data_IF_275100632261
#
_entry.id   IF_275100632261
#
_cell.length_a   1.000
_cell.length_b   1.000
_cell.length_c   1.000
_cell.angle_alpha   90.00
_cell.angle_beta   90.00
_cell.angle_gamma   90.00
#
_symmetry.space_group_name_H-M   'P 1'
#
loop_
_entity.id
_entity.type
_entity.pdbx_description
1 polymer ?
#
# COMPACT_ATOMS: atom_id res chain seq x y z
N UNK A 1 -7.87 -40.37 46.04
CA UNK A 1 -6.78 -41.39 45.39
C UNK A 1 -7.56 -40.61 43.70
N UNK A 2 -7.79 -39.31 43.41
CA UNK A 2 -8.33 -38.99 41.80
C UNK A 2 -7.40 -39.38 40.34
N UNK A 3 -7.77 -40.38 39.86
CA UNK A 3 -6.98 -40.76 38.58
C UNK A 3 -7.69 -39.84 37.66
N UNK A 4 -6.38 -38.53 36.98
CA UNK A 4 -6.37 -37.90 36.07
C UNK A 4 -6.75 -38.47 34.97
N UNK A 5 -8.09 -38.46 33.89
CA UNK A 5 -7.72 -38.64 32.79
C UNK A 5 -6.41 -38.71 31.76
N UNK A 6 -6.54 -39.06 31.40
CA UNK A 6 -5.12 -38.98 29.87
C UNK A 6 -5.40 -37.99 29.03
N UNK A 7 -5.35 -37.07 28.47
CA UNK A 7 -6.26 -36.50 27.15
C UNK A 7 -5.15 -37.04 25.69
N UNK A 8 -6.00 -37.85 25.21
CA UNK A 8 -5.21 -38.42 23.78
C UNK A 8 -5.13 -36.94 22.96
N UNK A 9 -3.78 -36.84 23.70
CA UNK A 9 -3.20 -35.67 21.73
C UNK A 9 -3.95 -36.53 20.66
N UNK A 10 -4.53 -35.41 19.85
CA UNK A 10 -5.49 -35.31 18.57
C UNK A 10 -4.48 -35.51 17.49
N UNK A 11 -3.54 -36.79 17.24
CA UNK A 11 -2.90 -36.73 16.03
C UNK A 11 -3.57 -35.60 14.85
N UNK A 12 -3.40 -34.65 14.63
CA UNK A 12 -3.18 -34.50 13.38
C UNK A 12 -3.13 -35.52 12.14
N UNK A 13 -4.07 -35.75 11.43
CA UNK A 13 -3.92 -36.66 10.32
C UNK A 13 -3.14 -36.08 9.61
N UNK A 14 -2.16 -36.33 8.79
CA UNK A 14 -1.40 -35.40 7.88
C UNK A 14 -2.29 -35.08 6.49
N UNK A 15 -1.89 -33.90 6.67
CA UNK A 15 -2.50 -33.11 5.45
C UNK A 15 -2.64 -33.84 3.79
N UNK A 16 -3.80 -34.32 3.34
CA UNK A 16 -3.78 -35.34 2.58
C UNK A 16 -3.53 -34.01 1.03
N UNK A 17 -2.17 -34.14 0.54
CA UNK A 17 -2.12 -33.22 -0.78
C UNK A 17 -2.82 -33.63 -2.06
N UNK A 18 -4.29 -32.93 -1.79
CA UNK A 18 -5.15 -33.13 -2.89
C UNK A 18 -4.61 -33.68 -4.40
N UNK A 19 -5.37 -33.38 -5.45
CA UNK A 19 -5.24 -33.90 -6.52
C UNK A 19 -3.49 -33.51 -7.46
N UNK A 20 -3.11 -34.25 -7.87
CA UNK A 20 -1.60 -33.71 -8.60
C UNK A 20 -1.99 -32.67 -8.83
N UNK A 21 -1.10 -31.40 -8.87
CA UNK A 21 -0.60 -30.00 -9.25
C UNK A 21 -0.59 -30.40 -10.45
N UNK A 22 -0.94 -29.29 -11.84
CA UNK A 22 -0.79 -28.96 -13.16
C UNK A 22 0.73 -28.76 -12.84
N UNK A 23 1.59 -29.31 -13.80
CA UNK A 23 3.20 -29.09 -14.18
C UNK A 23 3.21 -27.69 -14.43
N UNK A 24 4.26 -27.33 -14.25
CA UNK A 24 5.65 -26.22 -13.90
C UNK A 24 5.04 -25.98 -15.46
N UNK A 25 4.73 -25.21 -16.32
CA UNK A 25 5.10 -24.56 -17.90
C UNK A 25 6.90 -24.69 -18.02
N UNK A 26 7.18 -25.58 -18.94
CA UNK A 26 8.56 -25.28 -19.19
C UNK A 26 8.86 -23.78 -20.09
N UNK A 27 10.01 -22.87 -19.75
CA UNK A 27 10.40 -21.86 -19.72
C UNK A 27 11.60 -21.97 -21.58
N UNK A 28 11.04 -21.69 -22.45
CA UNK A 28 12.45 -22.27 -23.77
C UNK A 28 13.61 -20.95 -23.83
N UNK A 29 13.75 -20.41 -23.42
CA UNK A 29 14.92 -19.16 -23.65
C UNK A 29 15.01 -18.09 -21.76
N UNK A 30 16.18 -18.40 -21.49
CA UNK A 30 16.46 -17.49 -20.83
C UNK A 30 17.74 -16.24 -21.18
N UNK A 31 16.97 -15.06 -20.75
CA UNK A 31 17.76 -14.06 -21.05
C UNK A 31 18.94 -13.35 -20.13
N UNK A 32 20.02 -13.28 -20.12
CA UNK A 32 20.55 -12.27 -18.94
C UNK A 32 20.51 -10.80 -18.82
N UNK A 33 20.15 -10.52 -18.04
CA UNK A 33 20.08 -8.71 -17.49
C UNK A 33 21.67 -8.16 -17.05
N UNK A 34 22.02 -7.42 -18.28
CA UNK A 34 23.56 -7.01 -17.82
C UNK A 34 23.46 -5.79 -17.14
N UNK A 35 22.31 -4.64 -17.12
CA UNK A 35 22.20 -3.50 -16.70
C UNK A 35 21.39 -3.56 -14.98
N UNK A 36 22.15 -3.09 -14.14
CA UNK A 36 21.57 -3.53 -12.75
C UNK A 36 20.28 -2.45 -12.10
N UNK A 37 20.27 -1.31 -13.20
CA UNK A 37 19.09 -0.61 -13.62
C UNK A 37 17.87 -1.40 -13.65
N UNK A 38 17.92 -2.65 -14.23
CA UNK A 38 16.66 -3.46 -15.00
C UNK A 38 16.37 -4.59 -13.69
N UNK A 39 17.00 -4.51 -12.51
CA UNK A 39 17.06 -5.67 -11.65
C UNK A 39 15.84 -5.54 -10.87
N UNK A 40 15.66 -4.56 -10.14
CA UNK A 40 14.07 -4.04 -9.94
C UNK A 40 12.47 -4.01 -10.38
N UNK A 41 13.08 -4.02 -12.30
CA UNK A 41 11.78 -4.38 -12.93
C UNK A 41 11.19 -5.91 -12.84
N UNK A 42 12.45 -6.64 -12.43
CA UNK A 42 11.56 -8.43 -12.33
C UNK A 42 11.16 -8.38 -10.83
N UNK A 43 10.66 -7.38 -9.87
CA UNK A 43 10.04 -7.65 -8.70
C UNK A 43 8.52 -6.61 -9.51
N UNK A 44 8.41 -5.99 -10.15
CA UNK A 44 6.90 -5.46 -10.71
C UNK A 44 5.66 -6.37 -10.34
N UNK A 45 5.15 -6.14 -10.10
CA UNK A 45 3.94 -6.41 -9.93
C UNK A 45 3.21 -5.49 -9.05
N UNK A 46 3.65 -4.06 -8.71
CA UNK A 46 3.79 -3.41 -7.36
C UNK A 46 2.24 -3.36 -7.56
N UNK A 47 0.82 -2.86 -6.49
CA UNK A 47 -0.08 -1.89 -6.45
C UNK A 47 0.18 -0.33 -6.58
N UNK A 48 -0.78 0.22 -7.44
CA UNK A 48 -0.39 1.80 -7.74
C UNK A 48 -1.26 2.15 -6.82
N UNK A 49 -0.92 3.49 -5.98
CA UNK A 49 -1.99 4.64 -5.36
C UNK A 49 -1.02 5.74 -5.64
N UNK A 50 -2.22 6.58 -5.27
CA UNK A 50 -2.06 7.96 -4.98
C UNK A 50 -1.50 8.26 -3.63
N UNK A 51 -0.52 8.68 -3.24
CA UNK A 51 -0.10 8.95 -1.99
C UNK A 51 -0.43 10.70 -2.08
N UNK A 52 -1.14 10.86 -0.91
CA UNK A 52 -1.90 12.53 -0.89
C UNK A 52 -1.29 12.62 0.89
N UNK A 53 -0.20 14.01 0.74
CA UNK A 53 0.10 15.03 2.03
C UNK A 53 -0.62 16.37 2.26
N UNK A 54 -0.73 16.85 3.35
CA UNK A 54 -0.86 18.00 3.61
C UNK A 54 0.73 18.76 4.10
N UNK A 55 -0.26 19.93 3.51
CA UNK A 55 1.44 21.00 3.58
C UNK A 55 0.61 22.45 4.07
N UNK A 56 0.63 22.23 6.14
CA UNK A 56 0.05 23.12 6.76
C UNK A 56 0.64 24.55 6.25
N UNK A 57 1.53 24.83 6.06
CA UNK A 57 2.25 26.03 6.34
C UNK A 57 1.47 26.80 5.35
N UNK A 58 1.44 25.99 3.83
CA UNK A 58 0.91 26.73 2.50
C UNK A 58 -0.58 26.29 2.58
N UNK A 59 -1.13 25.52 3.32
CA UNK A 59 -2.67 25.21 3.44
C UNK A 59 -3.41 24.53 2.37
N UNK A 60 -2.38 23.69 1.77
CA UNK A 60 -2.42 23.04 0.64
C UNK A 60 -2.59 21.76 0.70
N UNK A 61 -3.37 20.56 -0.26
CA UNK A 61 -3.06 19.51 -0.07
C UNK A 61 -1.78 19.09 -1.25
N UNK A 62 -0.96 17.89 -1.05
CA UNK A 62 -0.16 17.36 -2.34
C UNK A 62 -0.28 15.88 -2.78
N UNK A 63 -0.33 15.66 -3.99
CA UNK A 63 -0.27 14.46 -4.25
C UNK A 63 1.19 13.84 -5.04
N UNK A 64 1.23 12.47 -4.93
CA UNK A 64 2.44 11.89 -5.42
C UNK A 64 2.07 10.20 -5.98
N UNK A 65 2.06 9.85 -7.17
CA UNK A 65 1.88 8.30 -7.53
C UNK A 65 3.15 7.62 -6.66
N UNK A 66 2.67 6.75 -6.02
CA UNK A 66 3.64 5.65 -5.30
C UNK A 66 3.12 4.19 -5.66
N UNK A 67 3.86 3.43 -6.47
CA UNK A 67 3.89 2.26 -6.50
C UNK A 67 5.57 0.95 -6.10
N UNK A 68 6.12 1.65 -5.01
CA UNK A 68 6.87 0.81 -4.05
C UNK A 68 6.29 0.88 -2.69
N UNK A 69 5.48 0.11 -2.96
CA UNK A 69 4.93 -0.30 -1.27
C UNK A 69 4.45 -1.81 -1.28
N UNK A 70 4.26 -2.42 -0.11
CA UNK A 70 4.42 -3.67 -0.07
C UNK A 70 3.61 -4.13 1.45
N UNK A 71 2.34 -5.37 1.80
CA UNK A 71 2.15 -5.53 3.14
C UNK A 71 3.04 -6.30 3.97
N UNK A 72 3.48 -5.44 5.01
CA UNK A 72 4.33 -6.89 5.78
C UNK A 72 3.53 -7.89 7.04
N UNK A 73 2.56 -7.58 7.20
CA UNK A 73 1.62 -7.91 8.04
C UNK A 73 0.28 -8.46 7.64
N UNK A 74 -0.47 -8.97 8.14
CA UNK A 74 -1.64 -8.98 8.36
C UNK A 74 -2.55 -7.66 9.04
N UNK A 75 -2.01 -6.94 9.77
CA UNK A 75 -2.63 -5.86 10.67
C UNK A 75 -2.23 -4.87 10.27
N UNK A 76 -2.03 -4.84 8.56
CA UNK A 76 -2.26 -3.71 8.55
C UNK A 76 -0.81 -2.70 8.09
N UNK A 77 -0.36 -3.07 8.50
CA UNK A 77 1.93 -2.56 8.34
C UNK A 77 2.30 -3.09 6.86
N UNK A 78 2.72 -1.80 6.63
CA UNK A 78 3.19 -2.00 5.13
C UNK A 78 4.48 -1.57 4.99
N UNK A 79 5.65 -1.67 4.32
CA UNK A 79 6.87 -0.96 3.75
C UNK A 79 6.61 -0.08 2.77
N UNK A 80 7.08 1.29 2.47
CA UNK A 80 7.42 2.18 1.42
C UNK A 80 8.06 2.39 1.02
N UNK A 81 8.95 2.75 0.23
CA UNK A 81 9.96 3.60 -0.40
C UNK A 81 9.72 4.98 -1.18
N UNK A 82 10.33 5.84 -0.74
CA UNK A 82 10.18 7.55 -1.53
C UNK A 82 11.20 7.65 -1.33
N UNK A 83 11.59 8.69 -2.41
CA UNK A 83 12.64 9.32 -3.10
C UNK A 83 12.84 10.72 -2.01
N UNK A 84 13.97 10.68 -1.33
CA UNK A 84 14.09 11.60 -0.61
C UNK A 84 14.25 13.05 -0.81
N UNK A 85 13.95 13.29 -2.31
CA UNK A 85 13.87 14.85 -3.14
C UNK A 85 12.52 14.96 -3.60
N UNK A 86 11.73 14.16 -3.27
CA UNK A 86 10.41 14.43 -3.37
C UNK A 86 9.69 15.15 -2.18
N UNK A 87 8.73 16.22 -2.79
CA UNK A 87 7.77 17.24 -1.30
C UNK A 87 7.25 16.54 -1.06
N UNK A 88 6.54 15.31 -1.60
CA UNK A 88 5.61 14.27 -0.33
C UNK A 88 6.66 13.87 1.15
N UNK A 89 7.85 13.47 0.81
CA UNK A 89 9.02 13.15 2.14
C UNK A 89 9.16 14.27 2.94
N UNK A 90 9.17 15.36 2.56
CA UNK A 90 9.47 16.32 3.03
C UNK A 90 8.20 16.92 4.21
N UNK A 91 7.11 16.55 3.36
CA UNK A 91 5.85 16.74 4.01
C UNK A 91 5.25 15.57 5.00
N UNK A 92 6.20 14.13 4.77
CA UNK A 92 5.53 13.02 5.56
C UNK A 92 5.93 13.04 6.47
N UNK A 93 7.54 13.41 6.80
CA UNK A 93 8.72 13.89 7.80
C UNK A 93 7.72 14.92 8.45
N UNK A 94 7.21 15.43 8.43
CA UNK A 94 6.70 16.86 9.52
C UNK A 94 5.67 15.94 9.92
N UNK A 95 4.29 15.62 9.17
CA UNK A 95 3.09 15.49 9.69
C UNK A 95 2.49 14.14 9.72
N UNK A 96 3.90 12.82 9.84
CA UNK A 96 3.60 11.43 10.11
C UNK A 96 2.07 11.08 9.64
N UNK A 97 1.20 11.43 8.90
CA UNK A 97 0.08 11.22 8.53
C UNK A 97 -0.02 11.32 6.87
N UNK A 98 -0.84 10.59 6.57
CA UNK A 98 -1.19 10.66 4.95
C UNK A 98 -2.05 9.67 4.59
N UNK A 99 -2.76 10.09 3.31
CA UNK A 99 -3.72 8.80 2.43
C UNK A 99 -3.27 7.94 1.56
N UNK A 100 -3.32 6.74 1.03
CA UNK A 100 -3.23 6.11 -0.15
C UNK A 100 -4.38 5.86 -0.32
N UNK A 101 -4.47 6.27 -2.02
CA UNK A 101 -5.72 6.28 -2.79
C UNK A 101 -5.31 5.21 -3.77
N UNK A 102 -5.95 3.64 -3.67
CA UNK A 102 -5.55 2.46 -4.66
C UNK A 102 -6.09 3.04 -6.36
N UNK A 103 -5.42 2.96 -7.27
CA UNK A 103 -5.58 3.30 -8.61
C UNK A 103 -6.65 2.35 -9.28
N UNK A 104 -7.35 2.72 -10.31
CA UNK A 104 -8.38 1.67 -10.86
C UNK A 104 -7.92 2.10 -12.36
N UNK A 105 -8.25 1.38 -13.55
CA UNK A 105 -8.52 1.87 -14.59
C UNK A 105 -9.07 2.73 -15.01
N UNK A 106 -9.03 3.62 -16.26
CA UNK A 106 -9.14 4.84 -16.53
C UNK A 106 -8.58 5.85 -15.38
N UNK A 107 -7.50 5.86 -14.48
CA UNK A 107 -6.86 6.72 -13.76
C UNK A 107 -5.49 6.79 -14.51
N UNK A 108 -5.51 5.87 -15.73
CA UNK A 108 -3.95 6.38 -15.97
C UNK A 108 -3.17 7.61 -16.03
N UNK A 109 -3.87 8.49 -17.25
CA UNK A 109 -3.96 9.56 -17.49
C UNK A 109 -3.31 10.28 -16.29
N UNK A 110 -4.62 10.61 -15.38
CA UNK A 110 -3.99 11.55 -14.08
C UNK A 110 -3.01 10.94 -13.47
N UNK A 111 -2.66 9.92 -13.69
CA UNK A 111 -1.53 9.14 -12.41
C UNK A 111 -0.20 9.39 -13.54
N UNK A 112 0.00 9.72 -14.64
CA UNK A 112 0.93 10.05 -15.52
C UNK A 112 1.24 11.73 -15.66
N UNK A 113 -0.16 12.75 -14.83
CA UNK A 113 -0.11 13.69 -14.85
C UNK A 113 0.65 13.75 -13.69
N UNK A 114 -0.12 13.77 -12.48
CA UNK A 114 0.53 13.72 -11.24
C UNK A 114 2.30 13.31 -11.11
N UNK A 115 2.30 12.73 -11.56
CA UNK A 115 3.96 12.27 -11.58
C UNK A 115 4.57 12.90 -12.70
N UNK A 116 4.52 14.19 -13.41
CA UNK A 116 5.28 14.72 -14.13
C UNK A 116 5.53 16.07 -13.78
N UNK A 117 4.58 16.11 -12.67
CA UNK A 117 4.59 17.74 -11.76
C UNK A 117 5.22 17.60 -10.54
N UNK A 118 5.90 18.99 -9.99
CA UNK A 118 6.35 18.71 -9.25
C UNK A 118 5.15 19.95 -7.83
N UNK A 119 5.05 19.37 -6.77
CA UNK A 119 4.00 19.60 -5.58
C UNK A 119 4.03 20.66 -5.16
N UNK A 120 6.08 21.20 -4.84
CA UNK A 120 6.26 22.58 -4.71
C UNK A 120 6.39 23.86 -5.16
N UNK A 121 5.93 23.55 -6.49
CA UNK A 121 5.59 24.77 -7.31
C UNK A 121 3.70 24.75 -7.67
N UNK A 122 3.38 23.87 -7.84
CA UNK A 122 1.62 23.96 -8.28
C UNK A 122 0.73 22.90 -7.03
N UNK A 123 -0.02 23.63 -7.17
CA UNK A 123 -1.47 23.02 -6.52
C UNK A 123 -1.91 22.11 -7.63
N UNK A 124 -1.44 20.80 -7.04
CA UNK A 124 -1.88 19.75 -8.02
C UNK A 124 -3.18 18.94 -8.30
N UNK A 125 -3.83 19.37 -6.56
CA UNK A 125 -5.28 19.01 -6.35
C UNK A 125 -6.46 19.96 -7.85
N UNK A 126 -5.89 21.17 -7.62
CA UNK A 126 -6.40 22.31 -8.24
C UNK A 126 -6.30 22.33 -9.87
N UNK A 127 -5.41 21.84 -9.91
CA UNK A 127 -4.16 22.29 -11.53
C UNK A 127 -5.23 20.71 -12.71
N UNK A 128 -5.13 19.49 -11.61
CA UNK A 128 -5.08 18.73 -12.29
C UNK A 128 -7.05 17.64 -12.16
N UNK A 129 -7.71 18.96 -11.01
CA UNK A 129 -9.35 18.58 -10.89
C UNK A 129 -9.49 17.46 -9.68
N UNK A 130 -8.44 17.17 -8.69
CA UNK A 130 -8.64 16.00 -8.26
C UNK A 130 -9.34 16.28 -7.28
N UNK A 131 -10.53 15.30 -6.90
CA UNK A 131 -11.46 15.21 -6.39
C UNK A 131 -11.06 14.93 -4.64
N UNK A 132 -11.20 15.57 -3.56
CA UNK A 132 -11.00 15.09 -2.01
C UNK A 132 -12.01 14.84 -1.70
N UNK A 133 -11.46 13.69 -0.87
CA UNK A 133 -12.43 12.61 -0.20
C UNK A 133 -11.83 12.68 1.65
N UNK A 134 -12.63 13.89 2.48
CA UNK A 134 -11.83 13.65 3.78
C UNK A 134 -12.00 13.01 4.33
N UNK A 135 -10.82 12.08 5.57
CA UNK A 135 -11.63 10.95 5.77
C UNK A 135 -11.81 12.00 7.23
N UNK A 136 -13.12 11.61 8.07
CA UNK A 136 -13.33 12.80 8.99
C UNK A 136 -12.42 11.94 10.41
N UNK A 137 -12.45 13.42 11.32
CA UNK A 137 -11.42 13.44 12.58
C UNK A 137 -12.34 12.42 13.53
N UNK A 138 -12.35 11.60 13.70
CA UNK A 138 -13.01 10.43 14.21
C UNK A 138 -14.36 10.23 13.98
N UNK A 139 -14.39 8.96 13.85
CA UNK A 139 -15.49 7.68 13.56
C UNK A 139 -15.18 7.14 14.78
N UNK A 140 -15.93 7.30 15.76
CA UNK A 140 -16.47 6.54 16.92
C UNK A 140 -16.86 5.35 16.84
N UNK A 141 -16.39 4.47 17.38
CA UNK A 141 -16.56 3.00 16.87
C UNK A 141 -18.22 2.69 17.63
N UNK A 142 -18.77 2.55 16.27
CA UNK A 142 -20.46 2.45 16.54
C UNK A 142 -20.00 0.37 16.07
N UNK A 143 -19.34 -0.09 15.88
CA UNK A 143 -19.47 -1.29 15.14
C UNK A 143 -18.66 -2.58 15.92
N UNK A 144 -19.06 -2.20 17.13
CA UNK A 144 -18.92 -3.32 18.40
C UNK A 144 -20.20 -4.11 18.39
N UNK A 145 -20.35 -4.87 17.23
CA UNK A 145 -21.34 -5.75 17.20
C UNK A 145 -21.92 -6.57 15.75
N UNK A 146 -21.02 -7.22 15.55
CA UNK A 146 -22.12 -8.68 15.05
C UNK A 146 -20.28 -9.88 14.60
N UNK A 147 -20.10 -10.33 15.39
CA UNK A 147 -19.16 -11.64 14.87
C UNK A 147 -19.17 -12.61 13.71
N UNK A 148 -18.17 -12.58 12.69
CA UNK A 148 -18.06 -14.16 12.44
C UNK A 148 -16.49 -14.33 12.82
N UNK A 149 -16.90 -16.25 13.15
CA UNK A 149 -15.77 -16.25 13.76
C UNK A 149 -14.10 -16.41 12.92
N UNK A 150 -13.31 -15.85 13.89
CA UNK A 150 -11.65 -15.91 13.74
C UNK A 150 -11.01 -17.13 13.01
N UNK A 151 -11.59 -17.78 11.70
CA UNK A 151 -10.77 -18.76 11.04
C UNK A 151 -9.15 -17.87 11.08
N UNK A 152 -8.53 -19.08 11.84
CA UNK A 152 -7.03 -18.56 12.04
C UNK A 152 -6.30 -18.49 10.71
N UNK A 153 -5.46 -17.51 10.26
CA UNK A 153 -4.84 -17.42 9.12
C UNK A 153 -3.63 -18.09 9.35
N UNK A 154 -3.45 -18.54 7.96
CA UNK A 154 -2.40 -19.83 7.39
C UNK A 154 -1.30 -19.59 7.82
N UNK A 155 -0.63 -18.05 7.96
CA UNK A 155 0.59 -17.42 8.90
C UNK A 155 0.73 -17.57 9.81
N UNK A 156 -0.26 -17.84 10.83
CA UNK A 156 0.35 -17.85 12.11
C UNK A 156 0.95 -18.79 12.47
N UNK A 157 1.72 -19.58 11.85
CA UNK A 157 2.57 -20.79 12.06
C UNK A 157 3.99 -20.65 11.99
N UNK A 158 4.18 -19.43 12.11
CA UNK A 158 6.17 -19.23 12.24
C UNK A 158 6.30 -18.41 12.98
N UNK A 159 6.16 -17.58 14.27
CA UNK A 159 6.44 -16.90 15.16
C UNK A 159 6.42 -17.30 16.88
N UNK A 160 7.32 -18.00 17.01
CA UNK A 160 7.51 -17.75 18.66
C UNK A 160 8.88 -18.31 18.85
N UNK A 161 9.57 -16.54 19.56
CA UNK A 161 10.60 -17.11 20.43
C UNK A 161 10.74 -15.64 20.99
N UNK A 162 10.95 -16.11 22.24
CA UNK A 162 10.52 -14.72 23.83
C UNK A 162 12.42 -14.23 23.68
N UNK A 163 12.30 -13.15 24.27
CA UNK A 163 13.64 -12.77 24.62
C UNK A 163 13.29 -11.48 25.43
N UNK A 164 13.44 -11.51 26.92
CA UNK A 164 12.28 -10.38 27.60
C UNK A 164 13.64 -9.57 28.45
N UNK A 165 13.56 -8.72 29.20
CA UNK A 165 14.52 -7.49 29.90
C UNK A 165 15.04 -6.41 29.46
N UNK A 166 15.24 -5.43 29.67
CA UNK A 166 14.69 -4.57 31.22
C UNK A 166 15.43 -3.55 31.69
N UNK A 167 14.85 -2.41 31.74
CA UNK A 167 14.20 -1.15 32.49
C UNK A 167 15.55 -0.28 32.79
N UNK A 168 15.21 0.90 33.11
CA UNK A 168 15.82 2.13 34.13
C UNK A 168 16.49 2.89 33.15
N UNK A 169 16.74 3.85 33.50
CA UNK A 169 16.35 5.70 34.44
C UNK A 169 16.61 6.99 34.31
N UNK A 170 15.66 7.66 34.67
CA UNK A 170 15.86 8.94 35.33
C UNK A 170 15.92 10.24 34.10
N UNK A 171 14.89 11.20 34.65
CA UNK A 171 15.51 12.60 35.01
C UNK A 171 15.24 14.10 34.35
N UNK A 172 14.54 14.58 34.46
CA UNK A 172 14.56 16.27 34.94
C UNK A 172 14.04 17.12 34.15
N UNK A 173 13.04 18.01 34.56
CA UNK A 173 13.19 19.55 34.40
C UNK A 173 13.17 20.35 34.20
N UNK A 174 12.76 21.15 33.01
CA UNK A 174 12.60 22.30 32.63
C UNK A 174 11.44 23.06 32.00
N UNK A 175 11.32 24.13 33.04
CA UNK A 175 10.24 25.31 32.69
C UNK A 175 11.02 26.39 31.56
N UNK A 176 10.11 26.44 30.99
CA UNK A 176 10.67 27.82 30.28
C UNK A 176 9.15 28.75 29.45
N UNK A 177 8.71 29.40 29.62
CA UNK A 177 8.41 30.47 29.10
C UNK A 177 7.04 30.18 27.81
N UNK A 178 5.76 30.70 28.78
CA UNK A 178 5.05 30.66 28.30
C UNK A 178 4.52 32.23 27.27
N UNK A 179 5.06 32.18 25.45
CA UNK A 179 4.58 33.00 25.07
C UNK A 179 3.53 33.03 24.10
N UNK A 180 2.97 34.00 24.16
CA UNK A 180 1.33 34.33 23.90
C UNK A 180 1.26 33.60 22.45
N UNK A 181 0.15 32.12 22.34
CA UNK A 181 0.18 31.82 21.27
C UNK A 181 -0.94 32.76 20.35
N UNK A 182 -0.86 33.34 19.20
CA UNK A 182 -1.66 33.54 18.24
C UNK A 182 -2.00 31.98 17.23
N UNK A 183 -3.20 31.99 17.58
CA UNK A 183 -4.11 30.42 17.59
C UNK A 183 -3.55 29.71 16.10
N UNK A 184 -2.42 28.91 16.38
CA UNK A 184 -2.01 28.15 15.70
C UNK A 184 -3.44 27.63 14.21
N UNK A 185 -3.57 27.65 13.54
CA UNK A 185 -4.92 27.26 12.70
C UNK A 185 -5.05 25.74 12.74
N UNK A 186 -6.16 24.85 13.01
CA UNK A 186 -5.55 23.28 13.04
C UNK A 186 -5.33 23.13 12.03
N UNK A 187 -4.69 21.64 12.07
CA UNK A 187 -3.96 21.40 10.91
C UNK A 187 -5.02 20.96 9.76
N UNK A 188 -4.92 20.70 8.10
CA UNK A 188 -5.39 20.29 7.32
C UNK A 188 -5.87 18.81 7.64
N UNK A 189 -7.08 18.29 7.45
CA UNK A 189 -7.63 16.73 8.02
C UNK A 189 -7.17 16.36 6.69
N UNK A 190 -6.62 15.12 6.67
CA UNK A 190 -6.63 13.99 5.55
C UNK A 190 -7.65 13.63 4.83
N UNK A 191 -7.41 13.96 3.53
CA UNK A 191 -7.92 13.55 2.09
C UNK A 191 -7.33 12.13 1.05
N UNK A 192 -8.39 11.75 1.17
CA UNK A 192 -8.35 10.84 -0.24
C UNK A 192 -8.15 11.82 -1.68
N UNK A 193 -8.10 10.82 -2.49
CA UNK A 193 -8.65 10.80 -4.26
C UNK A 193 -10.42 10.39 -4.28
N UNK A 194 -10.98 11.17 -4.60
CA UNK A 194 -12.18 10.54 -4.74
C UNK A 194 -12.01 9.89 -6.86
N UNK A 195 -12.88 8.53 -6.42
CA UNK A 195 -13.19 7.50 -7.55
C UNK A 195 -11.72 6.41 -7.39
N UNK A 196 -11.29 6.47 -6.96
CA UNK A 196 -9.92 5.37 -6.47
C UNK A 196 -11.16 4.04 -6.03
N UNK A 197 -9.92 3.00 -5.83
CA UNK A 197 -11.32 1.63 -5.32
C UNK A 197 -10.96 1.36 -3.70
N UNK A 198 -10.18 2.30 -3.51
CA UNK A 198 -9.78 1.96 -2.20
C UNK A 198 -9.47 3.46 -1.37
N UNK A 199 -9.40 3.79 -0.16
CA UNK A 199 -9.16 5.02 0.81
C UNK A 199 -8.35 4.55 1.62
N UNK A 200 -7.25 4.08 2.18
CA UNK A 200 -6.29 4.46 3.56
C UNK A 200 -5.79 5.43 3.94
N UNK A 201 -6.07 5.67 5.18
CA UNK A 201 -5.69 6.93 6.29
C UNK A 201 -4.35 5.99 7.09
N UNK A 202 -3.31 6.35 6.59
CA UNK A 202 -1.80 5.97 7.49
C UNK A 202 -0.94 7.03 7.99
N UNK A 203 -0.46 6.12 9.42
CA UNK A 203 0.65 6.82 10.19
C UNK A 203 2.04 5.78 9.80
N UNK A 204 2.76 6.93 9.98
CA UNK A 204 3.80 7.09 9.63
C UNK A 204 4.82 5.98 11.40
N UNK A 205 5.38 5.23 11.20
CA UNK A 205 5.79 4.24 12.29
C UNK A 205 7.33 4.70 13.04
N UNK A 206 7.86 4.04 11.51
CA UNK A 206 9.73 4.54 11.31
C UNK A 206 9.64 4.70 10.29
N UNK A 207 11.38 5.75 9.82
CA UNK A 207 11.70 5.87 8.58
C UNK A 207 13.26 5.71 8.71
N UNK A 208 13.39 4.85 7.24
CA UNK A 208 15.01 4.99 7.83
C UNK A 208 15.55 4.99 6.17
N UNK A 209 16.80 5.27 6.10
CA UNK A 209 17.57 5.72 5.01
C UNK A 209 17.52 3.99 3.87
N UNK A 210 17.89 4.37 2.53
CA UNK A 210 18.58 2.88 1.63
C UNK A 210 20.12 3.14 2.26
N UNK A 211 20.37 1.93 2.16
CA UNK A 211 22.29 1.86 2.84
C UNK A 211 22.65 2.32 2.06
N UNK A 212 22.31 2.56 0.18
CA UNK A 212 23.08 2.74 -1.19
C UNK A 212 23.71 3.96 -1.71
N UNK A 213 23.80 4.81 -0.66
CA UNK A 213 24.35 6.43 -0.67
C UNK A 213 26.22 6.03 0.20
N UNK A 214 26.96 5.77 -0.71
CA UNK A 214 28.10 5.83 -0.61
C UNK A 214 28.79 7.09 -1.46
N UNK A 215 29.70 7.59 -0.20
CA UNK A 215 30.18 8.99 -0.53
C UNK A 215 30.71 9.43 -1.97
N UNK A 216 30.48 10.14 -2.67
CA UNK A 216 31.01 10.25 -3.97
C UNK A 216 30.35 9.98 -5.78
N UNK A 217 29.45 9.49 -5.65
CA UNK A 217 28.75 9.35 -6.78
C UNK A 217 27.39 9.97 -6.59
N UNK A 218 27.69 10.85 -8.01
CA UNK A 218 26.52 11.56 -8.22
C UNK A 218 25.50 11.28 -8.77
N UNK A 219 25.33 10.49 -8.99
CA UNK A 219 23.95 9.49 -9.22
C UNK A 219 23.31 8.53 -8.09
N UNK A 220 24.01 8.52 -7.22
CA UNK A 220 23.77 7.98 -6.32
C UNK A 220 23.14 8.94 -5.43
N UNK A 221 23.05 9.91 -5.15
CA UNK A 221 22.08 11.13 -4.63
C UNK A 221 20.71 10.85 -5.22
N UNK A 222 20.25 10.92 -6.73
CA UNK A 222 18.69 10.59 -7.18
C UNK A 222 18.63 9.29 -6.74
N UNK A 223 19.34 8.42 -6.20
CA UNK A 223 18.96 6.83 -5.81
C UNK A 223 18.43 7.18 -4.27
N UNK A 224 18.61 7.93 -3.68
CA UNK A 224 18.67 8.06 -1.87
C UNK A 224 16.87 7.88 -2.09
N UNK A 225 16.59 6.89 -1.05
CA UNK A 225 15.13 6.28 -0.47
C UNK A 225 15.45 6.48 0.82
N UNK A 226 14.18 7.42 1.35
CA UNK A 226 13.33 6.68 2.70
C UNK A 226 12.62 5.56 2.47
N UNK A 227 13.02 4.51 3.18
CA UNK A 227 12.07 3.42 3.65
C UNK A 227 11.55 3.54 5.19
N UNK A 228 9.87 4.00 4.61
CA UNK A 228 9.09 4.20 5.51
C UNK A 228 8.12 3.18 6.10
N UNK A 229 8.03 2.45 7.41
CA UNK A 229 7.45 1.86 7.49
C UNK A 229 6.12 2.86 8.26
N UNK A 230 4.90 2.08 7.75
CA UNK A 230 3.49 2.70 8.19
C UNK A 230 2.62 1.68 8.23
N UNK A 231 1.28 2.11 8.98
CA UNK A 231 0.55 1.10 9.44
C UNK A 231 -1.22 2.41 8.76
N UNK A 232 -1.94 1.30 8.42
CA UNK A 232 -3.15 1.63 7.94
C UNK A 232 -3.71 1.96 8.85
N UNK A 233 -4.83 2.98 9.52
CA UNK A 233 -5.18 3.25 10.45
C UNK A 233 -6.79 3.27 10.82
N UNK A 234 -7.45 4.00 9.21
CA UNK A 234 -8.75 3.92 8.69
C UNK A 234 -8.84 3.41 7.15
N UNK A 235 -9.64 2.64 6.60
CA UNK A 235 -10.02 2.29 5.26
C UNK A 235 -11.14 2.42 4.91
N UNK A 236 -11.44 2.83 3.85
CA UNK A 236 -13.02 2.66 3.07
C UNK A 236 -12.42 1.80 1.26
N UNK A 237 -13.50 1.01 1.35
CA UNK A 237 -13.26 0.30 -0.22
C UNK A 237 -14.51 0.30 -0.64
N UNK A 238 -14.37 0.21 -2.32
CA UNK A 238 -15.27 0.48 -2.96
C UNK A 238 -15.99 -0.93 -2.79
N UNK A 239 -17.35 -0.99 -2.56
CA UNK A 239 -18.19 -2.53 -2.85
C UNK A 239 -17.94 -3.28 -4.01
N UNK A 240 -17.70 -2.23 -5.31
CA UNK A 240 -17.39 -3.29 -6.24
C UNK A 240 -15.95 -3.94 -6.08
N UNK A 241 -15.26 -3.74 -5.24
CA UNK A 241 -13.53 -4.13 -5.12
C UNK A 241 -13.77 -4.70 -3.99
N UNK A 242 -14.17 -5.34 -3.43
CA UNK A 242 -14.07 -5.93 -1.75
C UNK A 242 -15.19 -7.20 -1.85
N UNK A 243 -15.15 -8.17 -1.60
CA UNK A 243 -16.08 -9.12 -1.70
C UNK A 243 -16.35 -9.39 -0.08
N UNK A 244 -15.71 -9.32 0.79
CA UNK A 244 -15.53 -9.61 2.14
C UNK A 244 -14.37 -10.05 2.28
N UNK A 245 -13.39 -10.71 1.40
CA UNK A 245 -12.56 -11.55 1.74
C UNK A 245 -11.18 -10.85 0.84
N UNK A 246 -11.17 -10.57 -0.36
CA UNK A 246 -10.27 -10.30 -1.20
C UNK A 246 -10.41 -8.90 -1.77
N UNK A 247 -9.45 -7.82 -2.30
CA UNK A 247 -9.43 -6.81 -2.97
C UNK A 247 -9.56 -6.99 -4.22
N UNK A 248 -10.43 -7.18 -4.73
CA UNK A 248 -10.42 -6.98 -6.11
C UNK A 248 -11.90 -6.61 -6.76
N UNK A 249 -11.52 -6.14 -7.77
CA UNK A 249 -13.01 -5.75 -9.20
C UNK A 249 -13.86 -6.79 -9.23
N UNK A 250 -14.94 -6.86 -8.86
CA UNK A 250 -16.07 -8.16 -9.12
C UNK A 250 -16.07 -8.05 -10.69
N UNK A 251 -16.00 -9.12 -11.30
CA UNK A 251 -16.31 -9.99 -12.49
C UNK A 251 -17.80 -9.19 -12.73
N UNK A 252 -18.29 -8.80 -13.02
CA UNK A 252 -19.41 -7.93 -13.83
C UNK A 252 -19.36 -6.88 -14.72
N UNK A 253 -20.50 -7.16 -15.84
CA UNK A 253 -19.94 -6.24 -16.99
C UNK A 253 -19.91 -7.66 -18.22
N UNK A 254 -20.37 -6.49 -19.50
CA UNK A 254 -19.62 -7.30 -20.38
C UNK A 254 -18.40 -7.50 -20.94
N UNK A 255 -17.26 -6.53 -20.12
CA UNK A 255 -15.82 -6.37 -20.41
C UNK A 255 -15.18 -6.41 -19.34
N UNK A 256 -14.25 -6.77 -18.53
CA UNK A 256 -13.35 -7.22 -17.90
C UNK A 256 -13.02 -5.78 -17.50
N UNK A 257 -12.41 -4.86 -18.39
CA UNK A 257 -12.35 -3.05 -18.22
C UNK A 257 -13.78 -2.62 -17.57
N UNK A 258 -14.59 -2.60 -17.94
CA UNK A 258 -15.87 -1.99 -17.23
C UNK A 258 -16.13 -2.28 -15.48
N UNK A 259 -15.28 -3.17 -15.22
CA UNK A 259 -15.45 -3.85 -13.83
C UNK A 259 -14.15 -3.08 -13.07
N UNK A 260 -13.67 -1.89 -13.72
CA UNK A 260 -12.21 -1.10 -13.57
C UNK A 260 -11.26 -1.82 -12.77
N UNK A 261 -10.85 -2.51 -12.81
CA UNK A 261 -9.51 -3.24 -12.21
C UNK A 261 -8.37 -2.57 -11.87
N UNK A 262 -8.08 -2.98 -10.37
CA UNK A 262 -7.13 -2.25 -9.53
C UNK A 262 -5.37 -2.11 -10.64
N UNK A 263 -4.90 -1.07 -10.30
CA UNK A 263 -3.63 -0.75 -11.25
C UNK A 263 -2.44 -1.58 -10.91
N UNK A 264 -1.62 -2.07 -11.67
CA UNK A 264 0.05 -2.47 -11.22
C UNK A 264 0.81 -1.78 -11.98
N UNK A 265 1.65 -1.33 -11.43
CA UNK A 265 2.60 -0.40 -12.30
C UNK A 265 4.21 -1.59 -12.71
N UNK A 266 4.23 -1.51 -14.35
CA UNK A 266 5.44 -2.21 -14.50
C UNK A 266 6.36 -1.38 -14.56
N UNK A 267 6.70 -0.64 -14.64
CA UNK A 267 7.89 0.48 -15.01
C UNK A 267 7.87 1.22 -16.36
N UNK A 268 8.23 2.37 -16.98
CA UNK A 268 8.19 2.96 -18.21
C UNK A 268 6.95 3.65 -17.83
N UNK A 269 6.04 4.25 -17.06
CA UNK A 269 4.70 4.93 -17.82
C UNK A 269 4.00 3.98 -18.16
N UNK A 270 3.77 2.47 -17.91
CA UNK A 270 3.15 1.15 -18.41
C UNK A 270 2.63 0.70 -17.06
N UNK A 271 1.17 0.22 -16.98
CA UNK A 271 0.48 -0.46 -16.24
C UNK A 271 -0.03 -1.80 -16.93
N UNK A 272 -0.43 -2.40 -15.56
CA UNK A 272 -1.28 -3.63 -15.65
C UNK A 272 -2.42 -3.50 -14.78
N UNK A 273 -3.32 -4.61 -15.00
CA UNK A 273 -4.46 -4.70 -14.43
C UNK A 273 -4.55 -6.14 -13.61
N UNK A 274 -5.17 -5.94 -11.92
CA UNK A 274 -4.93 -7.01 -11.34
C UNK A 274 -6.75 -7.86 -11.75
N UNK A 275 -6.51 -9.41 -11.80
CA UNK A 275 -7.41 -9.27 -12.63
C UNK A 275 -7.92 -11.06 -11.40
N UNK A 276 -9.29 -11.11 -10.82
CA UNK A 276 -9.34 -12.87 -10.10
C UNK A 276 -8.93 -13.73 -11.27
N UNK A 277 -8.50 -14.56 -11.06
CA UNK A 277 -8.40 -15.66 -11.60
C UNK A 277 -9.42 -16.76 -11.49
N UNK A 278 -9.77 -17.67 -12.51
CA UNK A 278 -11.20 -18.08 -12.36
C UNK A 278 -11.18 -19.34 -10.68
N UNK A 279 -11.64 -18.98 -9.87
CA UNK A 279 -12.08 -19.29 -8.93
C UNK A 279 -12.24 -21.24 -9.23
N UNK A 280 -12.23 -22.14 -8.50
CA UNK A 280 -12.38 -23.37 -8.83
C UNK A 280 -13.41 -23.67 -8.82
N UNK A 281 -15.12 -22.87 -9.01
CA UNK A 281 -16.06 -23.69 -8.99
C UNK A 281 -16.70 -22.57 -10.35
N UNK A 282 -17.11 -22.95 -10.88
CA UNK A 282 -17.74 -22.35 -12.20
C UNK A 282 -17.12 -21.86 -13.30
N UNK A 283 -17.09 -22.74 -15.22
CA UNK A 283 -16.81 -22.30 -16.21
C UNK A 283 -16.51 -20.79 -16.46
N UNK A 284 -15.25 -20.95 -16.76
CA UNK A 284 -14.55 -19.66 -16.85
C UNK A 284 -14.95 -18.99 -18.13
N UNK A 285 -15.33 -17.90 -18.65
CA UNK A 285 -15.53 -17.19 -19.86
C UNK A 285 -14.03 -17.58 -21.08
N UNK A 286 -14.54 -17.91 -21.91
CA UNK A 286 -13.10 -18.17 -22.65
C UNK A 286 -12.01 -16.89 -22.84
N UNK A 287 -10.85 -17.50 -22.90
CA UNK A 287 -10.11 -16.27 -22.70
C UNK A 287 -9.90 -15.71 -24.10
N UNK A 288 -10.43 -14.26 -23.96
CA UNK A 288 -10.37 -13.26 -24.73
C UNK A 288 -8.96 -13.20 -25.39
N UNK A 289 -8.10 -13.86 -26.12
CA UNK A 289 -6.67 -13.14 -26.70
C UNK A 289 -6.36 -11.69 -26.77
N UNK A 290 -5.82 -11.17 -26.01
CA UNK A 290 -5.59 -9.19 -25.97
C UNK A 290 -5.47 -8.71 -24.63
N UNK A 291 -4.42 -9.20 -24.29
CA UNK A 291 -3.49 -8.41 -23.03
C UNK A 291 -3.05 -7.08 -24.19
N UNK A 292 -3.90 -6.20 -24.58
CA UNK A 292 -3.49 -4.85 -25.27
C UNK A 292 -2.95 -4.14 -24.61
N UNK A 293 -1.47 -3.88 -24.67
CA UNK A 293 -0.31 -3.14 -23.83
C UNK A 293 -0.49 -2.25 -24.55
N UNK A 294 -1.33 -1.11 -23.90
CA UNK A 294 -1.87 0.72 -24.24
C UNK A 294 -0.27 1.11 -23.59
N UNK A 295 0.18 1.92 -24.66
CA UNK A 295 1.32 2.47 -24.58
C UNK A 295 1.09 3.90 -24.84
N UNK A 296 0.97 4.80 -23.76
CA UNK A 296 0.49 5.84 -24.32
C UNK A 296 1.64 7.10 -25.14
N UNK A 297 1.63 7.22 -25.89
CA UNK A 297 2.57 7.90 -27.17
C UNK A 297 2.40 9.68 -25.84
N UNK A 298 4.26 9.97 -26.42
CA UNK A 298 4.32 10.84 -25.59
C UNK A 298 3.89 12.36 -26.09
#
# INVERSE_FOLDING_TARGET
MGRRGGGAARRREPYAIGAAAEPIPEIEEYVPLTDPKHFSRLLYANPVSILTTADDGRRRHNAMVVSWLTPINNHGVFLMSINKQRFSATLLLQRRSFCLSAAIHGMESVLLAIGRCHGHSIDKFATLGLAKVPFAAGIADESAGAGAGAAANAFSALGSSSGSGGSGSDGNGGEGADEGGEGALPPLPDVGVGGAAALMLCEVLSVADSVECGPGDAEAADSCHHIVTARVTSARVSRAHWNGRQFCAARGGASFLESRPALSFLGSQTFAYVCAGPGGGGEGPAAEEGAEQIRLDS
#
